data_IF_881037422189
#
_entry.id   IF_881037422189
#
_cell.length_a   1.000
_cell.length_b   1.000
_cell.length_c   1.000
_cell.angle_alpha   90.00
_cell.angle_beta   90.00
_cell.angle_gamma   90.00
#
_symmetry.space_group_name_H-M   'P 1'
#
loop_
_entity.id
_entity.type
_entity.pdbx_description
1 polymer ?
#
# COMPACT_ATOMS: atom_id res chain seq x y z
N UNK A 1 -7.35 68.01 12.31
CA UNK A 1 -8.18 68.17 13.62
C UNK A 1 -9.12 67.49 13.06
N UNK A 2 -10.10 66.33 13.17
CA UNK A 2 -11.16 65.69 13.22
C UNK A 2 -11.47 65.03 11.22
N UNK A 3 -11.11 64.18 11.20
CA UNK A 3 -12.51 62.70 11.51
C UNK A 3 -13.55 63.04 10.10
N UNK A 4 -14.12 61.89 9.21
CA UNK A 4 -13.42 61.03 9.19
C UNK A 4 -14.23 60.30 7.86
N UNK A 5 -14.47 59.00 7.69
CA UNK A 5 -15.04 58.45 6.57
C UNK A 5 -15.05 58.37 4.99
N UNK A 6 -13.86 57.86 4.65
CA UNK A 6 -13.51 57.03 3.38
C UNK A 6 -14.37 55.88 3.09
N UNK A 7 -15.14 55.02 2.34
CA UNK A 7 -16.17 53.59 2.40
C UNK A 7 -14.69 52.70 2.12
N UNK A 8 -14.73 51.95 2.84
CA UNK A 8 -13.62 50.56 2.89
C UNK A 8 -14.22 49.73 1.93
N UNK A 9 -14.77 49.19 0.89
CA UNK A 9 -15.33 48.07 0.51
C UNK A 9 -14.30 47.02 0.48
N UNK A 10 -14.36 46.05 2.21
CA UNK A 10 -13.46 45.12 1.94
C UNK A 10 -14.08 44.02 1.27
N UNK A 11 -14.00 43.55 0.33
CA UNK A 11 -14.30 42.00 -0.68
C UNK A 11 -14.41 41.16 0.53
N UNK A 12 -15.21 40.50 0.77
CA UNK A 12 -15.69 39.14 0.73
C UNK A 12 -14.63 38.19 1.18
N UNK A 13 -13.70 37.87 2.22
CA UNK A 13 -13.04 36.73 2.66
C UNK A 13 -14.29 35.85 3.58
N UNK A 14 -14.78 34.95 2.14
CA UNK A 14 -15.66 33.93 2.73
C UNK A 14 -14.79 32.49 3.20
N UNK A 15 -14.67 33.19 4.90
CA UNK A 15 -14.17 31.54 5.86
C UNK A 15 -15.26 31.16 5.84
N UNK A 16 -14.88 29.58 5.06
CA UNK A 16 -15.59 28.49 4.79
C UNK A 16 -15.77 27.70 6.29
N UNK A 17 -16.80 27.95 6.71
CA UNK A 17 -17.32 27.53 7.96
C UNK A 17 -17.55 26.18 7.67
N UNK A 18 -17.02 25.40 8.59
CA UNK A 18 -17.01 23.86 8.25
C UNK A 18 -18.69 23.59 9.22
N UNK A 19 -19.86 23.42 8.30
CA UNK A 19 -20.99 22.95 8.57
C UNK A 19 -20.90 21.70 9.38
N UNK A 20 -20.71 22.27 10.97
CA UNK A 20 -20.49 21.37 11.95
C UNK A 20 -22.54 20.76 12.58
N UNK A 21 -22.89 19.96 11.66
CA UNK A 21 -24.21 19.48 11.86
C UNK A 21 -24.00 18.36 12.42
N UNK A 22 -24.77 18.49 14.23
CA UNK A 22 -25.22 17.50 14.55
C UNK A 22 -24.98 17.09 15.83
N UNK A 23 -24.88 18.16 16.79
CA UNK A 23 -24.78 18.12 18.61
C UNK A 23 -25.70 19.17 19.02
N UNK A 24 -25.59 20.63 18.05
CA UNK A 24 -26.67 21.84 18.83
C UNK A 24 -28.36 21.56 17.99
N UNK A 25 -29.24 21.98 19.01
CA UNK A 25 -30.62 21.79 18.38
C UNK A 25 -30.94 23.26 18.10
N UNK A 26 -31.35 23.80 16.81
CA UNK A 26 -31.60 24.65 15.84
C UNK A 26 -31.72 26.06 16.64
N UNK A 27 -32.80 26.13 17.39
CA UNK A 27 -33.93 26.44 17.84
C UNK A 27 -33.25 27.25 19.42
N UNK A 28 -31.77 27.20 19.84
CA UNK A 28 -31.27 27.66 20.83
C UNK A 28 -32.28 27.82 22.00
N UNK A 29 -33.24 26.74 22.29
CA UNK A 29 -33.25 26.54 23.66
C UNK A 29 -32.31 25.67 24.64
N UNK A 30 -31.94 25.56 25.90
CA UNK A 30 -31.28 24.86 26.44
C UNK A 30 -32.55 23.77 27.22
N UNK A 31 -32.29 22.35 26.83
CA UNK A 31 -33.25 21.81 27.38
C UNK A 31 -33.48 21.35 29.11
N UNK A 32 -34.28 21.35 29.31
CA UNK A 32 -34.26 21.28 31.21
C UNK A 32 -33.64 20.32 31.43
N UNK A 33 -33.33 20.09 32.56
CA UNK A 33 -32.56 19.29 33.23
C UNK A 33 -33.43 18.09 33.44
N UNK A 34 -34.94 18.45 33.72
CA UNK A 34 -35.90 16.95 33.23
C UNK A 34 -35.80 16.53 31.99
N UNK A 35 -35.57 17.53 31.05
CA UNK A 35 -36.12 16.82 29.58
C UNK A 35 -34.80 16.13 29.32
N UNK A 36 -33.66 16.52 29.51
CA UNK A 36 -32.20 15.62 29.59
C UNK A 36 -32.20 14.69 30.07
N UNK A 37 -32.73 14.29 31.22
CA UNK A 37 -33.34 13.10 31.82
C UNK A 37 -34.08 11.86 31.53
N UNK A 38 -34.81 12.40 30.77
CA UNK A 38 -35.82 11.58 30.11
C UNK A 38 -35.24 11.20 28.61
N UNK A 39 -34.28 11.91 27.97
CA UNK A 39 -33.25 11.60 27.09
C UNK A 39 -32.58 10.76 26.86
N UNK A 40 -32.04 10.05 28.18
CA UNK A 40 -31.19 9.57 28.58
C UNK A 40 -31.13 8.04 27.92
N UNK A 41 -32.22 7.47 27.04
CA UNK A 41 -32.62 6.67 27.31
C UNK A 41 -33.24 6.52 24.99
N UNK A 42 -31.85 6.36 24.97
CA UNK A 42 -31.47 6.03 23.41
C UNK A 42 -29.85 6.66 22.67
N UNK A 43 -29.50 7.19 21.61
CA UNK A 43 -28.40 7.48 21.21
C UNK A 43 -26.91 7.81 22.22
N UNK A 44 -27.57 8.38 23.01
CA UNK A 44 -26.28 8.48 23.94
C UNK A 44 -25.64 7.52 25.30
N UNK A 45 -27.08 6.73 25.15
CA UNK A 45 -26.87 5.55 25.94
C UNK A 45 -26.19 4.46 24.69
N UNK A 46 -26.28 4.21 23.58
CA UNK A 46 -26.16 3.45 22.35
C UNK A 46 -24.65 3.91 22.30
N UNK A 47 -23.98 5.37 22.33
CA UNK A 47 -23.35 5.93 22.02
C UNK A 47 -22.32 5.06 23.17
N UNK A 48 -22.64 5.29 24.28
CA UNK A 48 -21.63 4.90 25.70
C UNK A 48 -21.37 3.11 25.29
N UNK A 49 -22.32 2.46 25.27
CA UNK A 49 -22.81 0.86 24.80
C UNK A 49 -21.77 0.61 23.88
N UNK A 50 -22.02 1.29 22.58
CA UNK A 50 -20.67 0.95 21.24
C UNK A 50 -19.18 1.00 21.95
N UNK A 51 -19.01 2.85 22.66
CA UNK A 51 -17.42 2.77 22.44
C UNK A 51 -16.97 1.79 24.12
N UNK A 52 -17.58 1.30 24.71
CA UNK A 52 -17.80 0.10 26.16
C UNK A 52 -17.38 -1.23 25.52
N UNK A 53 -17.81 -1.48 24.19
CA UNK A 53 -17.86 -2.78 23.85
C UNK A 53 -16.49 -2.60 22.64
N UNK A 54 -16.45 -1.50 22.12
CA UNK A 54 -15.35 -1.77 20.77
C UNK A 54 -13.93 -1.86 22.07
N UNK A 55 -13.87 -0.98 23.38
CA UNK A 55 -13.14 -0.77 24.03
C UNK A 55 -12.64 -2.53 24.40
N UNK A 56 -13.49 -3.30 24.95
CA UNK A 56 -13.70 -4.20 25.45
C UNK A 56 -13.16 -5.30 24.08
N UNK A 57 -13.92 -5.42 23.16
CA UNK A 57 -13.38 -5.98 22.06
C UNK A 57 -11.59 -5.64 21.72
N UNK A 58 -11.26 -4.73 21.21
CA UNK A 58 -9.90 -4.18 21.37
C UNK A 58 -9.04 -4.84 22.76
N UNK A 59 -9.39 -4.67 23.68
CA UNK A 59 -8.53 -5.34 24.76
C UNK A 59 -8.58 -6.98 25.00
N UNK A 60 -10.12 -7.08 24.15
CA UNK A 60 -10.03 -8.69 24.86
C UNK A 60 -9.27 -9.34 22.74
N UNK A 61 -8.93 -8.43 21.77
CA UNK A 61 -8.18 -9.18 20.37
C UNK A 61 -7.05 -8.78 21.25
N UNK A 62 -6.20 -8.03 21.91
CA UNK A 62 -4.67 -7.65 22.20
C UNK A 62 -4.32 -8.66 23.37
N UNK A 63 -5.54 -9.29 24.12
CA UNK A 63 -4.96 -9.77 25.08
C UNK A 63 -4.89 -11.71 24.97
N UNK A 64 -5.96 -11.88 23.53
CA UNK A 64 -5.83 -13.09 22.70
C UNK A 64 -4.57 -13.39 21.35
N UNK A 65 -4.41 -12.09 21.19
CA UNK A 65 -2.90 -12.01 20.72
C UNK A 65 -1.71 -12.14 21.14
N UNK A 66 -1.14 -13.51 21.28
CA UNK A 66 0.38 -13.45 21.59
C UNK A 66 1.28 -13.67 20.90
N UNK A 67 0.61 -12.70 19.97
CA UNK A 67 1.90 -12.12 18.49
C UNK A 67 2.31 -11.25 18.94
N UNK A 68 3.53 -11.00 19.15
CA UNK A 68 4.94 -10.03 18.69
C UNK A 68 4.17 -8.88 17.61
N UNK A 69 3.47 -7.83 18.24
CA UNK A 69 3.23 -6.83 17.27
C UNK A 69 4.16 -6.09 17.55
N UNK A 70 5.05 -5.77 16.79
CA UNK A 70 6.24 -4.43 16.01
C UNK A 70 5.05 -3.19 16.56
N UNK A 71 4.79 -2.53 17.21
CA UNK A 71 4.28 -1.73 17.77
C UNK A 71 4.71 -0.25 16.31
N UNK A 72 4.16 -0.33 15.54
CA UNK A 72 4.77 0.61 14.57
C UNK A 72 3.11 0.97 13.94
N UNK A 73 2.75 2.18 14.71
CA UNK A 73 2.17 3.79 13.79
C UNK A 73 1.97 2.92 12.12
N UNK A 74 1.67 2.55 11.65
CA UNK A 74 1.36 2.04 10.25
C UNK A 74 0.36 3.21 9.70
N UNK A 75 0.29 3.35 8.68
CA UNK A 75 -0.84 3.97 7.84
C UNK A 75 -1.62 2.90 7.08
N UNK A 76 -3.13 2.86 7.57
CA UNK A 76 -4.02 1.79 6.96
C UNK A 76 -4.16 1.45 5.24
N UNK A 77 -4.08 0.52 5.04
CA UNK A 77 -3.57 -0.37 3.65
C UNK A 77 -4.24 0.11 2.61
N UNK A 78 -5.61 0.58 2.83
CA UNK A 78 -5.99 1.57 1.60
C UNK A 78 -6.69 3.08 2.45
N UNK A 79 -6.04 3.95 1.90
CA UNK A 79 -5.59 4.01 0.39
C UNK A 79 -4.18 4.13 0.05
N UNK A 80 -3.74 4.04 1.40
CA UNK A 80 -1.85 5.17 1.37
C UNK A 80 -1.01 3.56 0.94
N UNK A 81 -1.44 2.36 1.04
CA UNK A 81 -0.20 1.52 0.90
C UNK A 81 -0.53 1.36 -0.51
N UNK A 82 -2.13 1.05 -0.79
CA UNK A 82 -2.78 0.42 -2.17
C UNK A 82 -2.26 1.20 -3.30
N UNK A 83 -2.11 2.56 -3.05
CA UNK A 83 -1.92 3.68 -3.96
C UNK A 83 -0.59 3.59 -4.40
N UNK A 84 0.70 3.65 -3.93
CA UNK A 84 1.59 4.00 -3.64
C UNK A 84 2.26 2.32 -3.94
N UNK A 85 2.01 1.37 -4.25
CA UNK A 85 2.14 -0.39 -4.37
C UNK A 85 1.33 0.08 -5.84
N UNK A 86 0.69 0.39 -6.05
CA UNK A 86 0.10 0.47 -7.32
C UNK A 86 0.74 1.57 -8.54
N UNK A 87 1.16 2.63 -8.15
CA UNK A 87 1.80 3.54 -8.65
C UNK A 87 3.49 3.19 -8.83
N UNK A 88 4.00 2.28 -8.17
CA UNK A 88 5.21 1.80 -7.99
C UNK A 88 5.34 0.82 -9.17
N UNK A 89 4.03 -0.28 -9.20
CA UNK A 89 3.58 -1.27 -9.98
C UNK A 89 3.73 -1.00 -11.59
N UNK A 90 2.83 0.06 -11.72
CA UNK A 90 2.55 0.50 -12.68
C UNK A 90 3.91 1.40 -13.76
N UNK A 91 4.87 1.89 -12.87
CA UNK A 91 5.74 2.39 -13.13
C UNK A 91 6.65 1.38 -13.58
N UNK A 92 6.94 0.07 -13.22
CA UNK A 92 7.53 -1.37 -13.39
C UNK A 92 6.79 -1.92 -14.61
N UNK A 93 5.56 -1.86 -14.31
CA UNK A 93 4.50 -2.52 -16.30
C UNK A 93 5.44 -1.35 -17.21
N UNK A 94 4.83 -0.36 -16.72
CA UNK A 94 5.49 0.86 -17.64
C UNK A 94 6.64 0.69 -18.81
N UNK A 95 7.79 0.72 -17.40
CA UNK A 95 9.43 0.31 -18.09
C UNK A 95 9.50 -0.85 -18.56
N UNK A 96 8.58 -2.12 -18.48
CA UNK A 96 8.77 -3.44 -19.16
C UNK A 96 8.49 -3.27 -20.31
N UNK A 97 6.98 -2.79 -20.59
CA UNK A 97 6.34 -2.12 -22.23
C UNK A 97 7.21 -1.25 -23.10
N UNK A 98 8.42 -0.16 -22.37
CA UNK A 98 9.02 0.31 -22.75
C UNK A 98 10.03 -0.36 -23.65
N UNK A 99 10.79 -1.06 -22.63
CA UNK A 99 11.62 -1.80 -22.96
C UNK A 99 11.24 -2.79 -24.04
N UNK A 100 10.32 -3.50 -24.11
CA UNK A 100 9.94 -3.98 -25.01
C UNK A 100 9.74 -3.87 -26.36
N UNK A 101 9.24 -2.47 -26.34
CA UNK A 101 8.92 -1.78 -27.52
C UNK A 101 10.29 -1.15 -28.14
N UNK A 102 10.85 -0.77 -27.25
CA UNK A 102 12.54 -0.04 -28.16
C UNK A 102 13.45 -1.24 -28.31
N UNK A 103 13.50 -2.34 -27.75
CA UNK A 103 14.29 -3.28 -28.22
C UNK A 103 13.77 -4.51 -28.23
N UNK A 104 13.03 -5.41 -29.12
CA UNK A 104 12.84 -6.33 -29.29
C UNK A 104 13.41 -7.68 -29.57
N UNK A 105 13.12 -8.54 -29.38
CA UNK A 105 14.15 -9.85 -28.78
C UNK A 105 14.62 -10.32 -30.48
N UNK A 106 15.77 -10.64 -30.75
CA UNK A 106 15.91 -10.96 -31.94
C UNK A 106 15.70 -12.47 -31.81
N UNK A 107 15.21 -13.55 -32.97
CA UNK A 107 14.36 -14.48 -33.55
C UNK A 107 15.78 -15.48 -34.28
N UNK A 108 16.37 -16.20 -33.32
CA UNK A 108 17.55 -16.52 -34.02
C UNK A 108 16.74 -17.85 -34.95
N UNK A 109 18.40 -18.63 -35.43
CA UNK A 109 18.31 -19.52 -36.35
C UNK A 109 17.30 -21.09 -35.61
N UNK A 110 16.55 -22.12 -36.83
CA UNK A 110 15.55 -23.10 -35.99
C UNK A 110 16.83 -24.11 -35.37
N UNK A 111 16.56 -25.04 -34.52
CA UNK A 111 17.05 -25.84 -34.19
C UNK A 111 18.09 -26.66 -34.88
N UNK A 112 19.37 -26.96 -34.80
CA UNK A 112 19.87 -27.86 -35.71
C UNK A 112 20.42 -29.00 -35.07
N UNK A 113 20.43 -30.49 -34.74
CA UNK A 113 20.78 -31.04 -33.78
C UNK A 113 22.08 -31.87 -34.54
N UNK A 114 22.93 -31.20 -35.31
CA UNK A 114 24.20 -31.90 -36.25
C UNK A 114 25.03 -30.69 -35.53
N UNK A 115 24.93 -29.49 -35.69
CA UNK A 115 25.21 -28.12 -34.97
C UNK A 115 25.33 -27.68 -33.54
N UNK A 116 26.38 -27.41 -32.82
CA UNK A 116 26.88 -27.14 -31.86
C UNK A 116 27.15 -25.21 -31.79
N UNK A 117 26.18 -24.33 -31.21
CA UNK A 117 26.78 -23.33 -30.82
C UNK A 117 28.56 -23.33 -30.72
N UNK A 118 29.38 -22.32 -31.09
CA UNK A 118 30.25 -21.53 -30.46
C UNK A 118 30.24 -21.32 -29.01
N UNK A 119 28.89 -20.68 -28.60
CA UNK A 119 28.40 -20.18 -27.56
C UNK A 119 27.18 -20.51 -27.28
N UNK A 120 27.30 -21.07 -25.97
CA UNK A 120 25.95 -21.46 -25.22
C UNK A 120 25.69 -21.29 -23.74
N UNK A 121 25.70 -20.52 -23.40
CA UNK A 121 25.07 -19.65 -22.09
C UNK A 121 23.32 -19.70 -21.94
N UNK A 122 22.87 -20.35 -20.91
CA UNK A 122 21.55 -20.33 -20.10
C UNK A 122 21.20 -19.16 -19.75
N UNK A 123 19.81 -18.50 -19.92
CA UNK A 123 19.49 -17.30 -19.43
C UNK A 123 20.05 -16.34 -17.75
N UNK A 124 19.71 -15.01 -17.64
CA UNK A 124 21.36 -14.71 -16.94
C UNK A 124 20.86 -15.03 -15.18
N UNK A 125 20.04 -15.85 -14.90
CA UNK A 125 19.03 -16.01 -13.90
C UNK A 125 19.97 -17.34 -13.35
N UNK A 126 20.32 -18.14 -14.57
CA UNK A 126 20.76 -19.34 -14.21
C UNK A 126 22.35 -19.38 -13.97
N UNK A 127 23.04 -18.30 -14.37
CA UNK A 127 24.25 -17.99 -14.60
C UNK A 127 25.03 -18.42 -13.19
N UNK A 128 24.58 -18.45 -11.90
CA UNK A 128 24.97 -18.85 -10.65
C UNK A 128 25.32 -20.69 -10.80
N UNK A 129 23.71 -21.25 -10.96
CA UNK A 129 23.99 -22.68 -11.15
C UNK A 129 24.58 -23.41 -11.82
N UNK A 130 24.67 -22.77 -13.28
CA UNK A 130 25.33 -23.08 -14.63
C UNK A 130 26.80 -22.59 -14.23
N UNK A 131 27.33 -21.88 -13.65
CA UNK A 131 28.87 -22.01 -13.12
C UNK A 131 29.55 -22.77 -12.20
N UNK A 132 28.46 -23.09 -11.19
CA UNK A 132 28.66 -24.44 -9.99
C UNK A 132 29.26 -25.62 -11.09
N UNK A 133 28.01 -25.76 -11.96
CA UNK A 133 27.99 -27.05 -12.67
C UNK A 133 29.39 -27.17 -13.48
N UNK A 134 29.78 -26.17 -14.29
CA UNK A 134 31.14 -25.98 -14.62
C UNK A 134 32.28 -26.18 -13.59
N UNK A 135 31.95 -26.18 -12.32
CA UNK A 135 33.20 -26.44 -11.45
C UNK A 135 33.67 -28.05 -11.52
N UNK A 136 34.40 -28.42 -11.90
CA UNK A 136 35.47 -29.39 -12.30
C UNK A 136 35.24 -30.29 -11.14
N UNK A 137 35.77 -29.98 -9.76
CA UNK A 137 35.21 -30.70 -8.19
C UNK A 137 34.14 -30.69 -7.41
N UNK A 138 33.13 -30.29 -8.05
CA UNK A 138 31.69 -30.56 -8.25
C UNK A 138 31.30 -31.58 -8.75
N UNK A 139 31.68 -31.66 -9.72
CA UNK A 139 30.94 -32.90 -10.75
C UNK A 139 31.81 -33.43 -11.81
N UNK A 140 32.47 -34.70 -11.08
CA UNK A 140 33.26 -35.18 -11.39
C UNK A 140 33.03 -36.13 -12.55
N UNK A 141 31.58 -36.85 -12.85
CA UNK A 141 31.24 -37.84 -13.69
C UNK A 141 31.13 -36.92 -15.20
N UNK A 142 30.99 -35.50 -14.72
CA UNK A 142 30.82 -34.76 -16.22
C UNK A 142 32.84 -34.81 -16.80
N UNK A 143 33.44 -34.91 -15.77
CA UNK A 143 34.81 -34.42 -16.06
C UNK A 143 35.95 -36.10 -16.47
N UNK A 144 35.19 -37.12 -16.05
CA UNK A 144 35.28 -38.27 -16.55
C UNK A 144 34.79 -38.71 -17.79
N UNK A 145 33.64 -38.01 -18.62
CA UNK A 145 33.05 -38.69 -19.96
C UNK A 145 33.64 -37.46 -20.68
N UNK A 146 35.10 -36.88 -20.56
CA UNK A 146 36.31 -36.26 -21.57
C UNK A 146 35.73 -35.51 -22.71
N UNK A 147 34.14 -35.14 -22.28
CA UNK A 147 33.45 -33.86 -23.18
C UNK A 147 32.78 -34.84 -24.55
N UNK A 148 32.58 -35.95 -24.55
CA UNK A 148 31.82 -36.91 -25.63
C UNK A 148 30.06 -36.73 -24.86
N UNK A 149 29.94 -36.57 -26.07
CA UNK A 149 28.25 -36.28 -26.18
C UNK A 149 27.31 -37.65 -26.67
N UNK A 150 26.57 -38.12 -25.75
CA UNK A 150 25.56 -38.80 -25.90
C UNK A 150 24.63 -38.24 -27.45
#
# INVERSE_FOLDING_TARGET
MSDGEATGDEAATGEARPDGSGIVAPDGETPTWRERKERSVGLSRLTYEYFERSRREDQDLRQESDYVERDVLAFPTWPHEIIRNLAITSFFVGMILFLAATLPPHIGPPANGSVTPAIILPDWYLYWSFGLLKLGPLNPELSILGGTKL
#
